data_IF_272906068251
#
_entry.id   IF_272906068251
#
_cell.length_a   1.000
_cell.length_b   1.000
_cell.length_c   1.000
_cell.angle_alpha   90.00
_cell.angle_beta   90.00
_cell.angle_gamma   90.00
#
_symmetry.space_group_name_H-M   'P 1'
#
loop_
_entity.id
_entity.type
_entity.pdbx_description
1 polymer ?
#
# COMPACT_ATOMS: atom_id res chain seq x y z
N UNK A 1 10.09 13.82 40.18
CA UNK A 1 8.59 13.25 39.73
C UNK A 1 8.73 12.16 38.43
N UNK A 2 8.97 11.29 38.53
CA UNK A 2 9.18 10.81 36.71
C UNK A 2 7.77 10.62 36.12
N UNK A 3 7.54 11.27 35.14
CA UNK A 3 6.48 11.41 34.19
C UNK A 3 6.08 10.22 33.33
N UNK A 4 5.00 9.37 33.90
CA UNK A 4 4.39 7.93 33.42
C UNK A 4 3.97 8.41 32.07
N UNK A 5 4.02 9.44 31.27
CA UNK A 5 3.75 10.01 29.65
C UNK A 5 4.69 9.45 28.78
N UNK A 6 5.77 9.58 29.53
CA UNK A 6 6.90 8.83 27.90
C UNK A 6 6.78 7.17 27.66
N UNK A 7 6.58 6.47 28.75
CA UNK A 7 6.16 5.56 28.69
C UNK A 7 5.12 4.68 28.27
N UNK A 8 3.72 5.25 27.89
CA UNK A 8 2.87 5.15 27.34
C UNK A 8 2.88 5.42 25.73
N UNK A 9 3.77 6.28 25.45
CA UNK A 9 4.09 6.46 23.88
C UNK A 9 4.45 5.01 23.23
N UNK A 10 5.76 4.57 23.87
CA UNK A 10 6.32 3.79 23.29
C UNK A 10 5.36 2.58 22.75
N UNK A 11 3.98 2.24 23.74
CA UNK A 11 3.65 1.03 24.18
C UNK A 11 2.61 0.82 23.21
N UNK A 12 1.92 2.41 22.92
CA UNK A 12 0.74 2.44 21.48
C UNK A 12 0.57 2.18 20.15
N UNK A 13 2.35 2.11 19.94
CA UNK A 13 2.67 1.57 18.79
C UNK A 13 2.89 -0.01 18.56
N UNK A 14 3.49 -0.57 19.46
CA UNK A 14 3.17 -2.08 19.70
C UNK A 14 1.82 -2.89 19.50
N UNK A 15 0.74 -1.94 20.48
CA UNK A 15 0.02 -2.94 20.54
C UNK A 15 -1.46 -3.11 19.46
N UNK A 16 -1.05 -2.24 18.11
CA UNK A 16 -2.10 -2.39 17.19
C UNK A 16 -1.26 -3.03 15.77
N UNK A 17 -0.15 -4.01 15.89
CA UNK A 17 0.20 -4.79 14.88
C UNK A 17 -0.81 -5.54 14.61
N UNK A 18 -1.58 -5.27 13.83
CA UNK A 18 -2.46 -6.53 12.87
C UNK A 18 -2.08 -6.91 12.16
N UNK A 19 -2.13 -8.12 11.39
CA UNK A 19 -1.90 -8.90 10.47
C UNK A 19 -1.91 -8.07 9.04
N UNK A 20 -2.62 -7.38 8.80
CA UNK A 20 -3.33 -6.29 8.10
C UNK A 20 -2.34 -5.35 7.77
N UNK A 21 -1.70 -4.39 9.57
CA UNK A 21 -0.71 -3.50 9.44
C UNK A 21 0.53 -4.24 9.14
N UNK A 22 0.84 -5.57 9.21
CA UNK A 22 2.21 -5.86 8.85
C UNK A 22 2.30 -6.12 7.49
N UNK A 23 0.92 -6.47 6.71
CA UNK A 23 1.43 -6.48 5.38
C UNK A 23 1.30 -5.29 4.68
N UNK A 24 0.37 -4.18 5.05
CA UNK A 24 0.73 -3.18 4.67
C UNK A 24 2.27 -2.25 4.99
N UNK A 25 2.54 -2.16 6.03
CA UNK A 25 4.34 -2.24 6.29
C UNK A 25 5.04 -2.86 5.19
N UNK A 26 4.95 -3.75 4.95
CA UNK A 26 5.25 -5.06 3.94
C UNK A 26 5.32 -4.23 2.68
N UNK A 27 3.82 -3.87 2.35
CA UNK A 27 3.64 -3.24 1.09
C UNK A 27 5.01 -2.28 0.31
N UNK A 28 4.84 -1.12 1.86
CA UNK A 28 5.65 0.37 1.76
C UNK A 28 6.51 -0.07 1.77
N UNK A 29 7.44 -0.83 2.47
CA UNK A 29 8.64 -1.21 2.33
C UNK A 29 9.22 -1.56 1.23
N UNK A 30 8.51 -2.66 -0.08
CA UNK A 30 8.92 -2.93 -1.30
C UNK A 30 8.30 -2.04 -2.10
N UNK A 31 7.40 -1.12 -2.37
CA UNK A 31 7.33 -0.29 -3.10
C UNK A 31 8.27 1.17 -3.27
N UNK A 32 8.56 1.55 -1.81
CA UNK A 32 8.90 2.98 -1.69
C UNK A 32 10.22 2.87 -2.52
N UNK A 33 11.10 2.04 -2.68
CA UNK A 33 12.55 1.99 -2.93
C UNK A 33 12.75 2.31 -4.50
N UNK A 34 11.95 1.87 -4.84
CA UNK A 34 11.25 2.12 -6.74
C UNK A 34 10.75 3.60 -6.75
N UNK A 35 10.03 4.01 -5.91
CA UNK A 35 8.96 5.01 -6.24
C UNK A 35 10.35 6.08 -5.72
N UNK A 36 11.31 6.11 -4.99
CA UNK A 36 12.30 7.17 -4.41
C UNK A 36 12.97 7.25 -5.74
N UNK A 37 13.63 6.12 -6.43
CA UNK A 37 14.38 6.04 -7.47
C UNK A 37 13.68 6.47 -8.61
N UNK A 38 12.59 6.48 -8.96
CA UNK A 38 11.94 7.13 -10.23
C UNK A 38 11.54 8.33 -10.03
N UNK A 39 11.64 9.21 -8.62
CA UNK A 39 11.59 10.31 -8.13
C UNK A 39 10.40 10.80 -7.59
N UNK A 40 9.67 9.64 -7.15
CA UNK A 40 7.59 9.65 -6.44
C UNK A 40 8.01 9.91 -4.87
N UNK A 41 7.25 10.51 -4.57
CA UNK A 41 6.92 10.71 -3.16
C UNK A 41 6.94 9.03 -2.62
N UNK A 42 7.66 8.43 -1.32
CA UNK A 42 6.86 7.26 -0.87
C UNK A 42 5.89 7.15 -0.02
N UNK A 43 5.10 5.91 -0.39
CA UNK A 43 3.82 5.81 0.59
C UNK A 43 4.08 5.72 1.60
N UNK A 44 3.01 6.17 2.60
CA UNK A 44 2.84 5.90 4.27
C UNK A 44 1.65 5.24 4.57
N UNK A 45 1.82 4.94 5.57
CA UNK A 45 0.81 3.91 6.42
C UNK A 45 -0.68 4.19 5.43
N UNK A 46 -1.07 5.79 6.09
CA UNK A 46 -2.37 5.89 6.09
C UNK A 46 -2.56 5.83 4.52
N UNK A 47 -2.08 6.61 3.43
CA UNK A 47 -2.29 6.12 2.18
C UNK A 47 -2.55 4.46 1.46
N UNK A 48 -1.39 4.08 2.32
CA UNK A 48 -1.65 1.74 2.04
C UNK A 48 -2.92 1.47 2.11
N UNK A 49 -3.40 2.29 3.68
CA UNK A 49 -4.66 1.69 4.05
C UNK A 49 -5.61 2.44 3.21
N UNK A 50 -5.80 3.43 2.53
CA UNK A 50 -6.81 3.74 1.83
C UNK A 50 -6.97 2.79 0.57
N UNK A 51 -5.57 2.74 0.00
CA UNK A 51 -5.15 2.29 -1.32
C UNK A 51 -5.73 0.74 -1.26
N UNK A 52 -6.16 -0.08 -0.09
CA UNK A 52 -6.77 -1.66 0.35
C UNK A 52 -7.75 -1.50 0.97
N UNK A 53 -8.17 -0.13 1.56
CA UNK A 53 -9.52 -0.69 1.78
C UNK A 53 -10.70 -1.31 1.66
N UNK A 54 -10.89 -1.24 0.22
CA UNK A 54 -11.63 -2.27 -0.02
C UNK A 54 -11.39 -3.98 0.00
N UNK A 55 -10.22 -4.17 -0.31
CA UNK A 55 -9.44 -5.17 -0.07
C UNK A 55 -9.30 -6.03 1.25
N UNK A 56 -9.73 -7.38 1.47
CA UNK A 56 -10.08 -8.04 2.22
C UNK A 56 -8.61 -8.90 2.41
N UNK A 57 -8.39 -8.73 4.10
CA UNK A 57 -6.90 -9.20 4.48
C UNK A 57 -6.22 -10.99 4.01
N UNK A 58 -7.50 -11.42 3.58
CA UNK A 58 -7.26 -13.12 2.92
C UNK A 58 -6.32 -12.42 1.52
N UNK A 59 -7.04 -11.52 0.76
CA UNK A 59 -6.54 -11.30 -0.26
C UNK A 59 -5.34 -10.45 -0.42
N UNK A 60 -4.71 -10.00 0.78
CA UNK A 60 -3.54 -9.26 0.83
C UNK A 60 -2.34 -10.60 1.02
N UNK A 61 -2.50 -11.54 1.08
CA UNK A 61 -2.21 -12.57 0.92
C UNK A 61 -1.57 -12.77 0.17
N UNK A 62 -2.53 -13.06 -0.95
CA UNK A 62 -2.39 -13.72 -2.30
C UNK A 62 -1.62 -12.94 -3.12
N UNK A 63 -2.07 -11.39 -2.81
CA UNK A 63 -1.56 -10.00 -3.52
C UNK A 63 0.27 -9.96 -3.11
N UNK A 64 0.27 -10.16 -1.66
CA UNK A 64 2.23 -10.40 -1.37
C UNK A 64 2.67 -11.67 -2.42
N UNK A 65 1.83 -12.67 -2.15
CA UNK A 65 2.48 -14.08 -2.75
C UNK A 65 3.15 -13.80 -4.28
N UNK A 66 1.70 -13.07 -4.74
CA UNK A 66 2.09 -12.89 -6.29
C UNK A 66 2.93 -11.79 -6.95
N UNK A 67 3.30 -10.68 -6.17
CA UNK A 67 3.80 -9.73 -5.80
C UNK A 67 5.14 -10.20 -5.92
N UNK A 68 5.62 -11.43 -4.84
CA UNK A 68 6.95 -11.59 -4.22
C UNK A 68 7.51 -13.12 -5.09
N UNK A 69 6.51 -13.44 -6.27
CA UNK A 69 7.00 -14.36 -7.26
C UNK A 69 7.35 -13.54 -8.37
N UNK A 70 7.04 -12.04 -8.66
CA UNK A 70 6.74 -11.79 -9.83
C UNK A 70 7.99 -10.97 -9.50
N UNK A 71 8.81 -10.74 -10.97
CA UNK A 71 9.96 -10.50 -11.52
C UNK A 71 10.14 -8.80 -10.86
N UNK A 72 9.35 -8.06 -11.35
CA UNK A 72 9.18 -6.47 -10.90
C UNK A 72 8.09 -6.38 -9.72
N UNK A 73 8.17 -6.19 -8.49
CA UNK A 73 6.89 -6.34 -7.39
C UNK A 73 6.28 -5.09 -7.48
N UNK A 74 6.58 -4.12 -7.88
CA UNK A 74 6.09 -2.87 -7.81
C UNK A 74 4.89 -2.55 -9.19
N UNK A 75 5.49 -3.16 -9.92
CA UNK A 75 4.51 -2.65 -11.72
C UNK A 75 3.45 -3.80 -11.16
N UNK A 76 3.98 -5.40 -10.67
CA UNK A 76 2.57 -6.25 -10.40
C UNK A 76 1.72 -5.92 -10.00
N UNK A 77 2.04 -5.37 -8.75
CA UNK A 77 1.06 -4.84 -7.45
C UNK A 77 0.18 -3.80 -7.81
N UNK A 78 0.81 -2.70 -8.63
CA UNK A 78 -0.13 -1.98 -9.26
C UNK A 78 -1.27 -2.17 -10.89
N UNK A 79 -0.46 -3.59 -11.17
CA UNK A 79 -1.41 -4.42 -12.15
C UNK A 79 -2.46 -4.74 -11.08
N UNK A 80 -2.17 -5.65 -10.22
CA UNK A 80 -3.33 -6.65 -9.58
C UNK A 80 -4.38 -5.09 -8.84
N UNK A 81 -3.78 -4.14 -8.48
CA UNK A 81 -5.28 -3.13 -7.47
C UNK A 81 -5.79 -2.69 -9.05
N UNK A 82 -5.34 -2.29 -9.81
CA UNK A 82 -6.08 -1.40 -11.29
C UNK A 82 -5.89 -2.31 -12.74
N UNK A 83 -6.23 -3.49 -12.95
CA UNK A 83 -5.44 -4.09 -14.26
C UNK A 83 -6.31 -3.12 -15.21
N UNK A 84 -7.47 -2.59 -15.31
CA UNK A 84 -8.19 -2.16 -16.44
C UNK A 84 -7.22 -0.49 -16.99
N UNK A 85 -6.75 -0.18 -15.46
CA UNK A 85 -5.81 0.76 -16.44
C UNK A 85 -4.64 0.40 -17.30
N UNK A 86 -4.04 -1.03 -16.98
CA UNK A 86 -3.25 -1.46 -18.03
C UNK A 86 -3.69 -2.46 -19.06
N UNK A 87 -4.77 -2.71 -18.67
CA UNK A 87 -5.40 -3.96 -19.74
C UNK A 87 -5.88 -3.23 -21.49
N UNK A 88 -6.12 -1.87 -20.73
CA UNK A 88 -6.30 -1.36 -22.16
C UNK A 88 -5.69 -0.82 -23.21
N UNK A 89 -6.13 -1.30 -24.37
CA UNK A 89 -5.80 -0.69 -25.91
C UNK A 89 -7.31 0.06 -25.96
N UNK A 90 -7.86 1.25 -25.82
CA UNK A 90 -8.75 1.96 -26.43
C UNK A 90 -9.81 1.77 -25.79
N UNK A 91 -10.28 3.55 -25.56
CA UNK A 91 -11.72 4.04 -24.96
C UNK A 91 -11.43 4.32 -23.93
N UNK A 92 -11.06 5.37 -23.29
CA UNK A 92 -11.73 6.71 -24.38
C UNK A 92 -12.71 6.87 -23.44
N UNK A 93 -13.02 7.36 -22.12
CA UNK A 93 -13.68 8.06 -21.10
C UNK A 93 -13.12 9.57 -21.10
N UNK A 94 -13.44 10.57 -21.90
CA UNK A 94 -13.91 11.64 -21.54
C UNK A 94 -14.44 11.99 -20.30
N UNK A 95 -14.80 12.31 -19.00
CA UNK A 95 -15.97 12.24 -18.23
C UNK A 95 -15.20 14.35 -18.09
N UNK A 96 -16.19 15.02 -18.81
CA UNK A 96 -16.26 16.26 -18.48
C UNK A 96 -16.90 16.91 -16.97
N UNK A 97 -15.65 17.38 -15.89
CA UNK A 97 -16.40 18.33 -15.12
C UNK A 97 -16.02 20.03 -15.87
N UNK A 98 -16.88 20.50 -15.70
CA UNK A 98 -18.31 20.36 -15.33
C UNK A 98 -18.71 20.70 -13.97
N UNK A 99 -17.98 22.07 -13.80
CA UNK A 99 -18.68 22.60 -13.22
C UNK A 99 -17.32 23.97 -13.25
#
# INVERSE_FOLDING_TARGET
MKHITSALSKKKQAIRATERGELMEYFCAKLNPSRVRDGLRPIGMARMGHLLAKIPTKDLYYIKRVCDDAQNFSKKFWYLLNPEKYEGKGKGEENKRGF
#
